data_IF_698664548230
#
_entry.id   IF_698664548230
#
_cell.length_a   1.000
_cell.length_b   1.000
_cell.length_c   1.000
_cell.angle_alpha   90.00
_cell.angle_beta   90.00
_cell.angle_gamma   90.00
#
_symmetry.space_group_name_H-M   'P 1'
#
loop_
_entity.id
_entity.type
_entity.pdbx_description
1 polymer ?
#
# COMPACT_ATOMS: atom_id res chain seq x y z
N UNK A 1 21.87 -11.29 -10.78
CA UNK A 1 21.98 -9.66 -11.48
C UNK A 1 21.74 -8.77 -10.31
N UNK A 2 22.00 -7.47 -11.01
CA UNK A 2 22.08 -6.41 -9.63
C UNK A 2 20.37 -5.94 -9.08
N UNK A 3 19.60 -6.88 -9.85
CA UNK A 3 17.98 -7.04 -9.28
C UNK A 3 17.23 -8.29 -8.97
N UNK A 4 18.31 -8.83 -8.83
CA UNK A 4 17.37 -10.34 -8.66
C UNK A 4 16.15 -10.05 -7.02
N UNK A 5 16.47 -9.35 -6.57
CA UNK A 5 15.43 -8.81 -5.45
C UNK A 5 14.27 -8.21 -5.49
N UNK A 6 13.92 -7.78 -7.06
CA UNK A 6 12.72 -7.21 -7.43
C UNK A 6 12.21 -8.22 -8.77
N UNK A 7 11.17 -8.32 -8.36
CA UNK A 7 9.96 -9.80 -9.10
C UNK A 7 9.18 -9.06 -9.95
N UNK A 8 8.98 -8.59 -11.32
CA UNK A 8 8.39 -7.73 -12.31
C UNK A 8 7.49 -8.24 -12.46
N UNK A 9 5.92 -8.26 -12.97
CA UNK A 9 4.98 -8.55 -13.58
C UNK A 9 4.15 -7.45 -14.72
N UNK A 10 4.11 -8.15 -15.45
CA UNK A 10 3.54 -7.48 -16.75
C UNK A 10 1.73 -7.39 -16.77
N UNK A 11 1.32 -6.66 -16.95
CA UNK A 11 -0.28 -6.59 -17.38
C UNK A 11 -0.75 -6.92 -18.20
N UNK A 12 -1.92 -7.24 -18.85
CA UNK A 12 -2.45 -7.72 -20.36
C UNK A 12 -2.05 -6.52 -21.37
N UNK A 13 -2.16 -5.32 -21.07
CA UNK A 13 -2.44 -3.73 -20.79
C UNK A 13 -0.98 -3.38 -21.27
N UNK A 14 -0.09 -3.97 -20.96
CA UNK A 14 1.68 -3.74 -21.02
C UNK A 14 1.83 -2.93 -19.91
N UNK A 15 1.39 -2.37 -18.88
CA UNK A 15 1.74 -2.47 -17.42
C UNK A 15 2.79 -3.05 -16.69
N UNK A 16 3.60 -2.59 -16.47
CA UNK A 16 4.74 -3.01 -16.02
C UNK A 16 4.20 -2.82 -13.93
N UNK A 17 4.55 -3.69 -13.30
CA UNK A 17 4.54 -3.80 -11.95
C UNK A 17 5.18 -4.57 -11.04
N UNK A 18 5.85 -4.44 -9.87
CA UNK A 18 6.32 -5.21 -8.80
C UNK A 18 4.93 -6.14 -8.19
N UNK A 19 6.05 -7.35 -7.91
CA UNK A 19 5.07 -8.26 -7.13
C UNK A 19 5.86 -7.88 -5.42
N UNK A 20 4.43 -7.92 -4.69
CA UNK A 20 4.97 -7.85 -3.54
C UNK A 20 5.87 -9.42 -3.18
N UNK A 21 6.92 -9.16 -2.24
CA UNK A 21 8.12 -10.12 -1.67
C UNK A 21 7.19 -10.69 -0.63
N UNK A 22 6.11 -10.83 -0.02
CA UNK A 22 5.60 -11.50 0.84
C UNK A 22 4.39 -12.22 0.01
N UNK A 23 3.81 -11.84 -0.60
CA UNK A 23 2.88 -12.74 -1.23
C UNK A 23 2.20 -13.17 -2.45
N UNK A 24 3.75 -12.50 -3.26
CA UNK A 24 3.78 -12.56 -4.47
C UNK A 24 2.55 -11.66 -5.22
N UNK A 25 1.49 -11.00 -4.93
CA UNK A 25 0.34 -10.24 -5.80
C UNK A 25 1.35 -9.59 -6.34
N UNK A 26 0.58 -9.18 -7.74
CA UNK A 26 1.00 -8.05 -8.69
C UNK A 26 0.62 -6.66 -8.28
N UNK A 27 1.54 -6.16 -8.31
CA UNK A 27 1.20 -4.49 -8.02
C UNK A 27 1.12 -3.60 -9.16
N UNK A 28 0.49 -1.96 -8.90
CA UNK A 28 1.03 -1.29 -9.61
C UNK A 28 2.37 -0.72 -8.75
N UNK A 29 3.03 0.10 -9.75
CA UNK A 29 3.86 1.03 -8.70
C UNK A 29 3.64 2.51 -8.00
N UNK A 30 2.02 2.47 -8.09
CA UNK A 30 1.47 4.00 -7.42
C UNK A 30 0.72 2.59 -6.12
N UNK A 31 0.58 1.81 -5.86
CA UNK A 31 0.32 0.81 -5.03
C UNK A 31 0.99 0.40 -4.31
N UNK A 32 2.19 -0.29 -4.94
CA UNK A 32 3.55 -0.58 -4.34
C UNK A 32 4.32 0.33 -3.01
N UNK A 33 4.67 -0.54 -2.28
CA UNK A 33 5.30 0.32 -1.15
C UNK A 33 6.60 -0.03 -1.13
N UNK A 34 7.83 0.80 -1.23
CA UNK A 34 8.66 0.66 -0.84
C UNK A 34 9.62 0.15 0.46
N UNK A 35 10.32 -0.70 0.91
CA UNK A 35 10.72 -1.41 2.03
C UNK A 35 12.02 -1.77 1.62
N UNK A 36 12.99 -0.81 2.02
CA UNK A 36 14.60 -1.14 1.53
C UNK A 36 14.97 -1.70 0.16
N UNK A 37 14.70 -2.41 -0.24
CA UNK A 37 15.25 -3.36 -1.44
C UNK A 37 14.04 -3.86 -2.23
N UNK A 38 12.97 -4.16 -0.97
CA UNK A 38 11.66 -4.97 -1.82
C UNK A 38 10.47 -3.64 -2.35
N UNK A 39 9.43 -4.54 -2.71
CA UNK A 39 7.85 -4.11 -2.58
C UNK A 39 6.93 -4.95 -2.14
N UNK A 40 6.11 -3.90 -1.20
CA UNK A 40 5.04 -4.78 -0.70
C UNK A 40 4.01 -4.59 -0.70
N UNK A 41 2.89 -5.14 -0.34
CA UNK A 41 1.43 -4.53 -0.34
C UNK A 41 1.09 -3.91 0.99
N UNK A 42 -0.19 -3.21 0.97
CA UNK A 42 0.11 -2.17 2.05
C UNK A 42 0.03 -2.79 3.16
N UNK A 43 -0.90 -4.18 3.30
CA UNK A 43 -0.76 -5.30 4.71
C UNK A 43 0.05 -5.46 5.15
N UNK A 44 1.67 -6.40 4.26
CA UNK A 44 2.55 -6.49 4.44
C UNK A 44 3.78 -5.50 5.00
N UNK A 45 3.04 -3.99 4.41
CA UNK A 45 3.90 -2.90 4.75
C UNK A 45 3.79 -2.79 6.26
N UNK A 46 2.24 -2.44 6.62
CA UNK A 46 2.33 -2.70 7.63
C UNK A 46 3.00 -3.20 8.83
N UNK A 47 2.68 -4.93 8.56
CA UNK A 47 3.28 -5.93 8.97
C UNK A 47 4.48 -5.52 9.61
N UNK A 48 5.66 -5.24 8.45
CA UNK A 48 6.73 -5.30 8.44
C UNK A 48 7.37 -3.99 9.34
N UNK A 49 6.81 -2.99 8.95
CA UNK A 49 7.25 -1.25 9.27
C UNK A 49 6.27 -1.03 10.80
N UNK A 50 5.29 -1.67 10.79
CA UNK A 50 4.76 -1.32 12.55
C UNK A 50 3.67 0.18 12.06
N UNK A 51 3.95 0.03 10.21
CA UNK A 51 3.43 1.78 10.25
C UNK A 51 1.72 1.95 10.88
N UNK A 52 1.32 2.96 11.04
CA UNK A 52 -0.28 3.25 11.52
C UNK A 52 -1.15 4.12 10.73
N UNK A 53 -1.88 4.52 10.42
CA UNK A 53 -2.38 5.60 9.90
C UNK A 53 -2.39 6.91 10.95
N UNK A 54 -2.05 7.92 9.98
CA UNK A 54 -2.01 9.20 10.85
C UNK A 54 -3.47 10.07 11.20
N UNK A 55 -4.17 9.37 10.59
CA UNK A 55 -5.90 9.67 10.65
C UNK A 55 -6.44 9.40 11.23
N UNK A 56 -6.50 10.15 12.51
CA UNK A 56 -7.25 9.40 13.53
C UNK A 56 -8.96 9.65 13.38
N UNK A 57 -9.77 8.75 13.40
CA UNK A 57 -10.94 9.12 13.04
C UNK A 57 -11.94 9.69 14.46
N UNK A 58 -12.29 11.50 14.06
CA UNK A 58 -12.63 12.14 14.91
C UNK A 58 -14.52 11.07 15.45
N UNK A 59 -14.24 10.65 16.37
CA UNK A 59 -15.67 10.22 16.93
C UNK A 59 -16.22 11.60 16.65
N UNK A 60 -17.30 11.95 15.85
CA UNK A 60 -18.02 13.20 16.08
C UNK A 60 -19.76 12.75 16.43
N UNK A 61 -19.85 12.91 18.05
CA UNK A 61 -21.20 12.63 17.98
C UNK A 61 -22.34 12.99 17.76
N UNK A 62 -21.66 14.15 16.74
CA UNK A 62 -23.31 14.86 16.09
C UNK A 62 -22.53 15.43 14.65
N UNK A 63 -23.10 15.35 13.60
CA UNK A 63 -22.38 15.89 12.43
C UNK A 63 -22.35 17.34 12.22
N UNK A 64 -21.67 17.42 11.69
CA UNK A 64 -21.12 19.60 11.67
C UNK A 64 -21.96 20.26 11.29
N UNK A 65 -23.14 19.68 10.46
CA UNK A 65 -24.59 20.63 9.89
C UNK A 65 -25.90 19.80 10.91
N UNK A 66 -25.87 19.52 11.98
CA UNK A 66 -26.77 19.01 12.92
C UNK A 66 -27.14 20.24 13.75
N UNK A 67 -26.63 21.51 13.92
CA UNK A 67 -27.00 22.35 14.67
C UNK A 67 -28.16 22.68 14.16
N UNK A 68 -29.31 22.32 15.07
CA UNK A 68 -30.36 23.06 14.88
C UNK A 68 -30.30 24.33 15.48
N UNK A 69 -31.07 25.79 14.41
CA UNK A 69 -31.17 26.95 14.45
C UNK A 69 -32.02 27.60 15.53
#
# INVERSE_FOLDING_TARGET
>A
MPHEHITLAQAPNGEIGPRCESCGIRLTFGNAMAVGKFYMCWEHYVETTGADTATAVGEAEERFWMTNE
#
